data_IF_077284972414
#
_entry.id   IF_077284972414
#
_cell.length_a   1.000
_cell.length_b   1.000
_cell.length_c   1.000
_cell.angle_alpha   90.00
_cell.angle_beta   90.00
_cell.angle_gamma   90.00
#
_symmetry.space_group_name_H-M   'P 1'
#
loop_
_entity.id
_entity.type
_entity.pdbx_description
1 polymer ?
#
# COMPACT_ATOMS: atom_id res chain seq x y z
N UNK A 1 -1.25 16.22 28.67
CA UNK A 1 -1.62 15.20 27.67
C UNK A 1 -1.81 13.88 28.15
N UNK A 2 -2.28 12.62 27.82
CA UNK A 2 -1.36 11.23 27.86
C UNK A 2 -0.31 11.13 27.17
N UNK A 3 0.79 11.04 28.05
CA UNK A 3 2.03 10.68 26.18
C UNK A 3 1.84 9.37 25.66
N UNK A 4 1.84 9.44 24.77
CA UNK A 4 1.67 7.75 23.00
C UNK A 4 2.78 7.02 23.10
N UNK A 5 2.84 5.98 22.95
CA UNK A 5 3.67 5.09 22.04
C UNK A 5 3.22 4.54 20.73
N UNK A 6 4.04 4.72 19.90
CA UNK A 6 3.88 4.22 18.58
C UNK A 6 4.88 3.34 18.76
N UNK A 7 4.38 2.04 17.38
CA UNK A 7 5.04 0.79 17.17
C UNK A 7 5.39 0.88 15.68
N UNK A 8 6.34 1.01 14.80
CA UNK A 8 6.66 0.56 13.58
C UNK A 8 6.96 -0.84 13.39
N UNK A 9 6.47 -1.60 12.70
CA UNK A 9 6.10 -3.21 12.40
C UNK A 9 6.91 -3.00 10.82
N UNK A 10 8.30 -3.14 10.64
CA UNK A 10 9.36 -3.25 9.68
C UNK A 10 9.79 -1.65 9.57
N UNK A 11 10.19 -1.58 10.52
CA UNK A 11 11.06 -0.60 11.25
C UNK A 11 12.45 -0.29 10.36
N UNK A 12 13.02 -1.41 10.13
CA UNK A 12 14.40 -1.27 9.15
C UNK A 12 14.29 -0.64 7.91
N UNK A 13 12.74 -0.46 7.50
CA UNK A 13 12.60 -0.15 6.13
C UNK A 13 13.74 1.60 5.88
N UNK A 14 13.62 1.90 4.45
CA UNK A 14 14.10 2.94 4.00
C UNK A 14 12.77 3.61 3.93
N UNK A 15 12.19 3.73 4.13
CA UNK A 15 10.86 4.34 4.19
C UNK A 15 11.13 5.35 5.86
N UNK A 16 11.83 4.35 6.75
CA UNK A 16 11.64 5.41 7.90
C UNK A 16 11.80 6.62 8.72
N UNK A 17 12.79 7.36 8.08
CA UNK A 17 13.30 8.13 7.68
C UNK A 17 12.45 9.22 7.32
N UNK A 18 11.34 9.20 6.66
CA UNK A 18 10.30 9.79 6.49
C UNK A 18 9.06 10.02 7.22
N UNK A 19 9.20 8.94 7.79
CA UNK A 19 7.88 8.65 8.84
C UNK A 19 8.33 9.23 10.19
N UNK A 20 9.93 9.17 10.68
CA UNK A 20 9.90 10.06 12.01
C UNK A 20 9.68 11.37 11.41
N UNK A 21 10.39 12.22 10.33
CA UNK A 21 10.39 13.40 9.89
C UNK A 21 8.68 13.92 9.90
N UNK A 22 7.95 12.93 9.49
CA UNK A 22 6.24 13.28 9.61
C UNK A 22 5.98 13.14 11.26
N UNK A 23 6.42 12.74 12.06
CA UNK A 23 6.06 12.86 13.21
C UNK A 23 6.64 14.05 14.05
N UNK A 24 8.03 14.43 14.12
CA UNK A 24 8.63 15.45 14.35
C UNK A 24 7.98 16.63 13.16
N UNK A 25 7.17 17.10 12.57
CA UNK A 25 6.76 17.88 11.89
C UNK A 25 4.86 18.38 12.88
N UNK A 26 4.64 17.53 13.37
CA UNK A 26 3.92 17.35 13.92
C UNK A 26 3.89 16.97 15.52
N UNK A 27 4.98 17.58 15.91
CA UNK A 27 5.45 17.43 17.62
C UNK A 27 4.68 18.32 18.24
N UNK A 28 4.12 19.08 17.90
CA UNK A 28 2.90 20.14 18.73
C UNK A 28 1.71 19.69 18.89
N UNK A 29 1.33 18.37 18.15
CA UNK A 29 -0.15 17.85 17.80
C UNK A 29 -0.07 16.65 18.50
N UNK A 30 1.21 15.99 18.55
CA UNK A 30 1.25 14.83 18.97
C UNK A 30 2.30 14.08 20.74
N UNK A 31 1.69 14.20 21.59
CA UNK A 31 2.46 13.86 22.89
C UNK A 31 3.51 13.18 22.65
N UNK A 32 4.02 12.46 21.88
CA UNK A 32 5.33 11.29 21.57
C UNK A 32 5.94 11.36 22.60
N UNK A 33 5.82 9.86 23.54
CA UNK A 33 6.95 9.38 24.46
C UNK A 33 8.28 8.76 23.61
N UNK A 34 7.63 7.32 23.52
CA UNK A 34 8.57 6.46 22.62
C UNK A 34 7.42 5.81 21.33
N UNK A 35 8.67 5.99 20.24
CA UNK A 35 9.17 5.22 18.71
C UNK A 35 10.03 4.10 19.09
N UNK A 36 8.53 2.54 18.98
CA UNK A 36 9.74 1.74 18.82
C UNK A 36 9.50 1.08 17.37
N UNK A 37 10.75 0.97 16.71
CA UNK A 37 10.75 0.45 15.30
C UNK A 37 11.66 -1.05 15.12
N UNK A 38 10.45 -1.62 15.03
CA UNK A 38 10.31 -3.38 14.99
C UNK A 38 10.81 -4.03 13.62
N UNK A 39 11.67 -5.10 13.46
CA UNK A 39 12.12 -5.79 12.46
C UNK A 39 12.33 -7.07 13.26
N UNK A 40 12.43 -8.06 11.66
CA UNK A 40 12.86 -9.40 12.08
C UNK A 40 14.26 -9.74 12.11
N UNK A 41 14.94 -10.80 12.37
CA UNK A 41 16.60 -10.89 12.43
C UNK A 41 17.15 -10.56 11.43
N UNK A 42 16.44 -10.93 9.78
CA UNK A 42 16.97 -10.94 8.84
C UNK A 42 17.04 -9.11 8.26
N UNK A 43 16.57 -8.48 9.18
CA UNK A 43 16.10 -6.86 8.97
C UNK A 43 17.26 -6.16 9.79
N UNK A 44 17.70 -6.87 11.18
CA UNK A 44 18.75 -5.98 12.02
C UNK A 44 19.58 -5.14 11.33
N UNK A 45 20.72 -5.29 10.79
CA UNK A 45 21.63 -4.62 9.99
C UNK A 45 20.81 -2.89 9.35
N UNK A 46 19.62 -3.42 9.09
CA UNK A 46 18.74 -2.20 8.08
C UNK A 46 18.27 -1.69 9.22
N UNK A 47 17.80 -2.48 10.59
CA UNK A 47 17.07 -1.51 11.64
C UNK A 47 17.82 -0.90 12.23
N UNK A 48 19.52 -1.05 12.91
CA UNK A 48 20.51 -0.37 13.68
C UNK A 48 20.80 1.02 12.77
N UNK A 49 20.79 1.04 11.23
CA UNK A 49 21.58 1.86 10.88
C UNK A 49 20.37 2.96 10.48
N UNK A 50 18.90 2.57 10.58
CA UNK A 50 17.58 3.72 10.36
C UNK A 50 17.38 4.31 11.76
N UNK A 51 17.41 3.56 12.82
CA UNK A 51 17.20 4.12 13.88
C UNK A 51 18.45 4.47 14.78
N UNK A 52 19.50 4.59 14.17
CA UNK A 52 20.58 5.81 14.56
C UNK A 52 20.42 6.59 13.67
N UNK A 53 19.64 6.81 12.46
CA UNK A 53 19.30 8.22 12.04
C UNK A 53 18.26 8.38 12.36
N UNK A 54 17.34 8.14 13.02
CA UNK A 54 16.09 8.27 13.60
C UNK A 54 16.23 9.20 15.00
N UNK A 55 17.41 8.21 15.78
CA UNK A 55 17.67 9.24 16.94
C UNK A 55 18.35 10.22 16.72
N UNK A 56 19.20 10.41 15.47
CA UNK A 56 19.84 12.09 15.12
C UNK A 56 18.72 12.71 14.78
N UNK A 57 17.91 12.59 13.93
CA UNK A 57 16.68 13.59 13.16
C UNK A 57 15.95 14.04 15.28
N UNK A 58 15.63 13.09 15.82
CA UNK A 58 14.97 13.54 17.27
C UNK A 58 15.55 14.25 17.53
N UNK A 59 17.10 14.37 18.30
CA UNK A 59 18.05 15.05 18.71
C UNK A 59 18.50 16.25 18.25
N UNK A 60 18.12 16.15 16.81
CA UNK A 60 18.18 17.45 15.90
C UNK A 60 17.01 18.69 16.12
N UNK A 61 15.80 18.08 16.17
CA UNK A 61 14.75 18.62 16.86
C UNK A 61 14.52 19.07 17.92
N UNK A 62 15.58 19.03 18.77
CA UNK A 62 15.90 19.35 20.54
C UNK A 62 14.22 18.89 20.92
N UNK A 63 14.17 17.29 20.80
CA UNK A 63 13.04 16.27 21.50
C UNK A 63 13.37 15.29 22.35
N UNK A 64 12.78 14.89 23.12
CA UNK A 64 13.15 14.27 24.30
C UNK A 64 12.24 12.80 24.37
N UNK A 65 11.90 11.94 22.57
CA UNK A 65 11.75 11.35 22.31
C UNK A 65 12.56 9.94 22.30
N UNK A 66 12.20 8.84 22.94
CA UNK A 66 12.92 8.10 22.88
C UNK A 66 12.84 6.90 21.77
N UNK A 67 13.48 6.48 20.63
CA UNK A 67 13.51 5.70 19.96
C UNK A 67 14.58 4.20 20.71
N UNK A 68 13.67 3.33 20.48
CA UNK A 68 14.02 2.08 20.97
C UNK A 68 13.71 0.75 19.43
N UNK A 69 14.72 0.30 19.19
CA UNK A 69 15.14 -0.68 18.40
C UNK A 69 14.63 -2.56 19.11
N UNK A 70 13.71 -2.90 18.44
CA UNK A 70 13.62 -4.03 18.66
C UNK A 70 13.03 -5.30 17.84
N UNK A 71 13.83 -6.73 18.23
CA UNK A 71 13.21 -7.72 17.08
C UNK A 71 12.20 -8.44 18.01
N UNK A 72 11.75 -8.11 19.32
CA UNK A 72 10.84 -8.70 19.89
C UNK A 72 9.60 -8.09 19.55
N UNK A 73 8.69 -8.39 19.15
CA UNK A 73 7.23 -7.70 18.58
C UNK A 73 6.18 -7.85 19.57
N UNK A 74 6.44 -8.38 20.70
CA UNK A 74 5.84 -8.59 21.36
C UNK A 74 6.19 -7.40 22.75
N UNK A 75 7.30 -7.62 23.18
CA UNK A 75 7.87 -6.41 23.93
C UNK A 75 7.67 -5.36 23.55
N UNK A 76 7.72 -4.73 22.32
CA UNK A 76 7.24 -3.75 21.35
C UNK A 76 5.96 -3.11 21.08
N UNK A 77 5.00 -4.26 21.05
CA UNK A 77 3.45 -3.88 21.22
C UNK A 77 2.73 -3.85 23.25
N UNK A 78 3.62 -4.12 23.87
CA UNK A 78 2.95 -3.88 25.39
C UNK A 78 2.57 -2.80 25.57
N UNK A 79 1.33 -1.92 25.93
CA UNK A 79 0.82 -0.77 25.66
C UNK A 79 1.17 0.09 24.84
N UNK A 80 0.90 -0.31 23.53
CA UNK A 80 1.06 0.73 22.15
C UNK A 80 -0.20 1.38 22.13
N UNK A 81 -0.14 2.50 21.82
CA UNK A 81 -1.36 4.12 21.29
C UNK A 81 -1.52 3.06 19.82
N UNK A 82 -0.53 3.37 18.89
CA UNK A 82 -0.50 3.26 17.77
C UNK A 82 0.34 2.56 16.95
N UNK A 83 0.07 1.23 16.10
CA UNK A 83 0.99 0.60 15.44
C UNK A 83 0.90 1.01 14.16
N UNK A 84 1.90 1.22 13.49
CA UNK A 84 1.99 1.31 11.87
C UNK A 84 2.43 -0.22 11.70
N UNK A 85 2.35 -0.30 10.13
CA UNK A 85 3.31 -1.41 9.22
C UNK A 85 3.72 -1.18 8.09
N UNK A 86 5.15 -1.71 8.01
CA UNK A 86 5.42 -1.29 6.70
C UNK A 86 5.86 -1.90 5.70
N UNK A 87 5.99 -3.21 6.65
CA UNK A 87 6.75 -4.60 6.01
C UNK A 87 6.40 -5.34 4.79
N UNK A 88 7.64 -6.50 4.62
CA UNK A 88 7.26 -7.06 2.75
C UNK A 88 8.19 -8.23 2.93
N UNK A 89 7.37 -9.29 3.11
CA UNK A 89 7.53 -10.72 3.59
C UNK A 89 8.41 -11.27 2.47
N UNK A 90 9.47 -11.70 2.52
CA UNK A 90 10.87 -11.77 1.50
C UNK A 90 11.55 -10.83 1.33
N UNK A 91 11.23 -10.11 1.34
CA UNK A 91 12.06 -8.45 0.81
C UNK A 91 11.80 -8.49 -0.53
N UNK A 92 13.17 -7.61 -0.47
CA UNK A 92 12.80 -7.40 -2.18
C UNK A 92 13.13 -8.23 -3.30
N UNK A 93 13.96 -9.73 -2.84
CA UNK A 93 14.09 -10.97 -3.39
C UNK A 93 12.76 -11.15 -3.60
N UNK A 94 11.77 -12.06 -2.95
CA UNK A 94 10.45 -11.64 -3.54
C UNK A 94 9.67 -11.14 -4.41
N UNK A 95 9.91 -9.71 -4.22
CA UNK A 95 9.29 -8.48 -5.11
C UNK A 95 9.94 -9.05 -6.41
N UNK A 96 11.16 -9.54 -6.74
CA UNK A 96 11.94 -9.89 -8.03
C UNK A 96 10.83 -10.68 -8.61
N UNK A 97 10.46 -11.88 -7.66
CA UNK A 97 10.15 -12.94 -8.34
C UNK A 97 8.61 -12.91 -8.69
N UNK A 98 8.19 -12.02 -7.92
CA UNK A 98 6.42 -11.44 -8.20
C UNK A 98 6.35 -10.68 -10.02
N UNK A 99 7.36 -9.88 -10.03
CA UNK A 99 7.85 -9.28 -10.99
C UNK A 99 8.12 -9.87 -12.58
N UNK A 100 9.35 -10.82 -12.19
CA UNK A 100 9.49 -11.71 -13.39
C UNK A 100 9.37 -13.04 -13.64
N UNK A 101 8.69 -13.88 -12.69
CA UNK A 101 7.93 -14.87 -13.06
C UNK A 101 6.35 -15.13 -13.98
N UNK A 102 5.64 -13.89 -13.70
CA UNK A 102 4.89 -13.74 -14.78
C UNK A 102 5.14 -13.29 -16.32
N UNK A 103 6.40 -12.35 -16.14
CA UNK A 103 7.14 -11.77 -17.63
C UNK A 103 7.67 -12.71 -18.45
N UNK A 104 8.25 -13.56 -17.90
CA UNK A 104 9.26 -14.82 -17.95
C UNK A 104 7.62 -15.19 -19.15
N UNK A 105 6.45 -15.36 -18.65
CA UNK A 105 5.65 -15.86 -19.22
C UNK A 105 4.55 -15.51 -20.09
N UNK A 106 5.20 -14.08 -20.59
CA UNK A 106 4.71 -13.00 -20.90
C UNK A 106 3.31 -12.87 -20.91
N UNK A 107 3.37 -12.87 -19.27
CA UNK A 107 2.20 -11.97 -18.48
C UNK A 107 2.51 -10.88 -17.18
N UNK A 108 1.81 -9.83 -17.60
CA UNK A 108 2.10 -8.82 -16.77
C UNK A 108 2.91 -9.14 -15.46
N UNK A 109 3.91 -8.62 -14.84
CA UNK A 109 4.51 -8.54 -13.44
C UNK A 109 4.80 -7.56 -12.79
N UNK A 110 3.69 -7.07 -12.00
CA UNK A 110 3.86 -5.70 -11.12
C UNK A 110 3.07 -7.03 -9.36
N UNK A 111 3.91 -5.79 -8.29
CA UNK A 111 3.99 -6.11 -7.26
C UNK A 111 2.61 -6.25 -6.26
N UNK A 112 1.89 -5.25 -6.74
CA UNK A 112 0.51 -4.99 -6.02
C UNK A 112 -1.01 -5.66 -6.65
N UNK A 113 -0.32 -5.79 -8.07
CA UNK A 113 -1.55 -6.26 -9.74
C UNK A 113 -1.09 -7.38 -9.63
N UNK A 114 -2.39 -8.20 -10.58
CA UNK A 114 -1.82 -9.67 -11.29
C UNK A 114 -1.36 -10.15 -10.22
N UNK A 115 -0.38 -11.35 -11.09
CA UNK A 115 -0.03 -12.88 -10.06
C UNK A 115 0.77 -12.09 -8.87
N UNK A 116 1.74 -11.29 -8.81
CA UNK A 116 2.63 -10.82 -8.06
C UNK A 116 1.91 -10.47 -6.92
N UNK A 117 0.51 -9.37 -7.11
CA UNK A 117 -0.18 -8.92 -6.13
C UNK A 117 -0.80 -9.60 -5.23
N UNK A 118 -1.46 -10.98 -5.50
CA UNK A 118 -1.75 -12.08 -5.21
C UNK A 118 -0.88 -12.38 -4.86
N UNK A 119 0.21 -12.86 -4.52
CA UNK A 119 1.58 -14.02 -4.29
C UNK A 119 1.62 -13.02 -3.08
N UNK A 120 1.91 -11.77 -3.40
CA UNK A 120 2.26 -10.63 -2.06
C UNK A 120 1.10 -10.63 -0.52
N UNK A 121 -0.14 -10.76 -1.25
CA UNK A 121 -1.11 -10.76 0.22
C UNK A 121 -0.90 -12.56 0.43
N UNK A 122 -0.91 -13.54 -0.25
CA UNK A 122 -0.54 -14.72 0.22
C UNK A 122 0.39 -15.10 1.07
N UNK A 123 1.53 -14.20 0.99
CA UNK A 123 2.84 -14.03 2.01
C UNK A 123 2.61 -13.57 3.38
N UNK A 124 1.75 -12.22 3.07
CA UNK A 124 1.38 -11.01 3.77
C UNK A 124 0.49 -11.37 5.07
N UNK A 125 -0.29 -12.26 4.30
CA UNK A 125 -2.00 -12.33 5.71
C UNK A 125 -1.53 -12.90 6.51
N UNK A 126 -1.09 -14.21 6.59
CA UNK A 126 -0.57 -14.57 7.70
C UNK A 126 -0.24 -13.79 8.70
N UNK A 127 0.96 -13.39 8.76
CA UNK A 127 2.41 -12.30 9.27
C UNK A 127 1.31 -11.56 9.42
N UNK A 128 0.42 -10.76 8.94
CA UNK A 128 -0.46 -9.64 9.67
C UNK A 128 -1.54 -10.43 10.43
N UNK A 129 -2.03 -11.52 10.70
CA UNK A 129 -2.83 -11.28 11.57
C UNK A 129 -2.69 -11.84 12.53
N UNK A 130 -1.18 -12.54 12.32
CA UNK A 130 -0.36 -13.06 14.06
C UNK A 130 0.14 -11.62 14.86
N UNK A 131 0.44 -10.57 13.65
CA UNK A 131 0.75 -8.99 14.29
C UNK A 131 -0.61 -8.80 15.64
N UNK A 132 -2.01 -9.08 14.52
CA UNK A 132 -3.33 -8.55 15.24
C UNK A 132 -3.34 -9.31 16.37
N UNK A 133 -2.96 -10.72 16.10
CA UNK A 133 -3.38 -11.70 17.78
C UNK A 133 -2.85 -11.16 18.53
N UNK A 134 -1.08 -10.58 18.40
CA UNK A 134 -0.67 -10.27 19.77
C UNK A 134 -1.22 -8.88 19.83
N UNK A 135 -1.39 -7.85 19.06
CA UNK A 135 -2.40 -6.88 19.64
C UNK A 135 -3.42 -6.96 20.59
N UNK A 136 -4.17 -8.06 20.09
CA UNK A 136 -5.32 -8.08 20.68
C UNK A 136 -5.01 -8.65 22.53
N UNK A 137 -3.96 -9.20 22.56
CA UNK A 137 -3.78 -9.55 24.18
C UNK A 137 -2.66 -8.35 24.46
N UNK A 138 -1.85 -7.82 23.84
CA UNK A 138 -0.86 -6.60 24.50
C UNK A 138 -1.05 -5.20 24.36
N UNK A 139 -2.09 -4.82 23.31
CA UNK A 139 -2.50 -3.26 22.92
C UNK A 139 -3.91 -3.64 22.03
N UNK A 140 -4.89 -4.31 23.25
CA UNK A 140 -6.71 -4.20 22.18
C UNK A 140 -7.03 -3.11 22.17
N UNK A 141 -6.52 -1.97 22.62
CA UNK A 141 -7.11 -0.43 22.10
C UNK A 141 -6.44 0.95 21.09
N UNK A 142 -5.02 -0.15 20.81
CA UNK A 142 -4.17 0.38 19.98
C UNK A 142 -4.90 0.56 18.43
N UNK A 143 -4.47 1.50 17.30
CA UNK A 143 -4.80 1.23 15.91
C UNK A 143 -4.10 1.10 15.11
N UNK A 144 -4.65 0.46 14.17
CA UNK A 144 -3.27 -0.70 13.24
C UNK A 144 -3.39 0.76 12.30
N UNK A 145 -2.37 0.73 11.54
CA UNK A 145 -2.57 1.91 10.72
C UNK A 145 -1.13 0.97 9.57
N UNK A 146 -2.74 0.96 8.55
CA UNK A 146 -1.66 -0.36 7.71
C UNK A 146 -1.08 0.38 6.49
N UNK A 147 0.02 -0.12 6.23
CA UNK A 147 0.50 0.54 4.93
C UNK A 147 1.31 -0.59 3.94
N UNK A 148 1.29 -1.80 4.78
CA UNK A 148 1.89 -2.98 4.12
C UNK A 148 0.95 -3.10 3.07
N UNK A 149 1.22 -3.67 1.95
CA UNK A 149 0.66 -4.11 0.24
C UNK A 149 0.66 -5.21 0.50
N UNK A 150 -0.42 -5.75 -0.33
CA UNK A 150 -1.34 -4.66 -1.08
C UNK A 150 -3.17 -4.37 0.20
N UNK A 151 -2.23 -2.97 0.29
CA UNK A 151 -2.86 -2.20 1.41
C UNK A 151 -4.26 -2.98 1.56
N UNK A 152 -5.64 -3.16 0.95
CA UNK A 152 -7.04 -2.96 0.58
C UNK A 152 -7.43 -4.36 1.23
N UNK A 153 -6.34 -5.53 0.48
CA UNK A 153 -6.68 -6.85 0.92
C UNK A 153 -6.21 -7.16 2.26
N UNK A 154 -5.19 -6.70 2.69
CA UNK A 154 -4.57 -6.59 4.23
C UNK A 154 -5.58 -6.20 4.98
N UNK A 155 -6.12 -5.09 4.74
CA UNK A 155 -6.58 -4.60 5.67
C UNK A 155 -7.92 -5.56 6.15
N UNK A 156 -9.05 -5.65 4.85
CA UNK A 156 -9.73 -6.79 4.82
C UNK A 156 -9.61 -7.73 5.51
N UNK A 157 -8.56 -8.38 5.28
CA UNK A 157 -8.04 -9.74 6.19
C UNK A 157 -7.82 -9.36 7.61
N UNK A 158 -7.47 -8.72 7.99
CA UNK A 158 -7.45 -7.54 9.55
C UNK A 158 -9.20 -8.08 10.06
N UNK A 159 -9.79 -6.93 9.43
CA UNK A 159 -10.81 -6.40 9.91
C UNK A 159 -12.10 -8.18 9.88
N UNK A 160 -11.95 -8.75 8.91
CA UNK A 160 -13.00 -9.93 8.38
C UNK A 160 -12.44 -11.47 9.05
N UNK A 161 -11.05 -11.60 8.84
CA UNK A 161 -10.17 -13.04 9.55
C UNK A 161 -9.22 -12.96 11.11
N UNK A 162 -8.91 -11.09 10.81
CA UNK A 162 -8.38 -11.00 12.13
C UNK A 162 -9.35 -10.36 13.28
N UNK A 163 -10.69 -10.15 12.83
CA UNK A 163 -11.84 -9.74 13.88
C UNK A 163 -11.07 -7.93 14.67
N UNK A 164 -10.05 -7.37 14.25
CA UNK A 164 -9.44 -6.60 15.23
C UNK A 164 -10.35 -5.03 13.97
N UNK A 165 -11.16 -4.28 15.04
CA UNK A 165 -11.66 -3.14 13.92
C UNK A 165 -11.05 -2.45 13.96
N UNK A 166 -10.00 -2.03 15.08
CA UNK A 166 -9.12 -0.04 14.64
C UNK A 166 -8.10 -0.53 13.78
N UNK A 167 -8.28 -1.14 12.22
CA UNK A 167 -7.65 -0.79 11.59
C UNK A 167 -7.77 -0.10 10.45
N UNK A 168 -7.25 1.02 10.28
CA UNK A 168 -6.96 1.75 8.79
C UNK A 168 -5.94 1.14 7.71
N UNK A 169 -6.44 0.56 6.61
CA UNK A 169 -5.68 0.74 5.30
C UNK A 169 -4.94 2.17 4.57
N UNK A 170 -3.87 2.50 4.17
CA UNK A 170 -3.66 3.76 3.84
C UNK A 170 -2.53 3.47 2.26
N UNK A 171 -2.41 4.44 1.46
CA UNK A 171 -1.92 4.28 0.48
C UNK A 171 -1.54 6.25 0.19
N UNK A 172 -0.18 5.78 -0.37
CA UNK A 172 0.15 7.70 -0.71
C UNK A 172 -0.78 8.09 -2.37
N UNK A 173 -1.02 6.86 -3.22
CA UNK A 173 -1.12 7.43 -4.34
C UNK A 173 -2.75 8.23 -4.32
N UNK A 174 -3.52 8.73 -3.55
CA UNK A 174 -4.64 9.33 -4.02
C UNK A 174 -3.45 11.31 -3.31
N UNK A 175 -3.04 11.19 -2.06
CA UNK A 175 -2.86 12.21 -1.85
C UNK A 175 -1.42 12.64 -2.87
N UNK A 176 -0.47 12.17 -3.71
CA UNK A 176 0.05 12.03 -4.92
C UNK A 176 -0.50 12.68 -5.81
N UNK A 177 -1.88 12.59 -6.26
CA UNK A 177 -3.00 12.53 -7.24
C UNK A 177 -3.30 14.03 -6.81
N UNK A 178 -3.43 14.67 -5.80
CA UNK A 178 -4.43 15.53 -5.40
C UNK A 178 -3.16 16.26 -5.69
N UNK A 179 -2.02 16.34 -5.47
CA UNK A 179 -1.12 17.15 -5.72
C UNK A 179 -1.01 17.42 -6.85
N UNK A 180 -0.10 16.83 -7.73
CA UNK A 180 -0.14 16.59 -9.01
C UNK A 180 -1.33 17.19 -9.95
N UNK A 181 -2.60 16.89 -10.00
CA UNK A 181 -3.99 17.48 -10.49
C UNK A 181 -3.87 18.89 -10.52
N UNK A 182 -4.10 19.52 -8.99
CA UNK A 182 -4.24 20.57 -8.65
C UNK A 182 -2.94 21.69 -9.28
N UNK A 183 -1.80 21.13 -9.59
CA UNK A 183 -0.95 21.54 -10.21
C UNK A 183 -1.06 21.69 -11.73
N UNK A 184 -1.79 21.00 -12.20
CA UNK A 184 -1.75 20.36 -13.49
C UNK A 184 -3.10 21.85 -13.81
N UNK A 185 -3.92 22.30 -12.88
CA UNK A 185 -4.73 23.44 -12.71
C UNK A 185 -4.45 24.58 -12.38
N UNK A 186 -3.10 24.71 -11.82
CA UNK A 186 -2.67 26.16 -11.27
C UNK A 186 -3.61 26.03 -9.94
N UNK A 187 -4.15 25.33 -8.78
CA UNK A 187 -4.80 25.36 -8.01
C UNK A 187 -3.79 25.40 -6.43
N UNK A 188 -4.44 25.28 -5.43
CA UNK A 188 -3.79 24.77 -4.46
C UNK A 188 -4.25 23.37 -3.96
N UNK A 189 -4.26 22.08 -3.41
CA UNK A 189 -4.95 20.80 -2.68
C UNK A 189 -5.86 21.23 -2.14
N UNK A 190 -5.54 22.30 -1.27
CA UNK A 190 -6.49 22.66 -0.20
C UNK A 190 -7.67 23.44 -0.54
N UNK A 191 -7.83 24.20 -1.70
CA UNK A 191 -8.46 25.01 -2.30
C UNK A 191 -9.86 23.97 -2.79
N UNK A 192 -9.66 22.21 -3.16
CA UNK A 192 -9.94 22.00 -3.97
C UNK A 192 -10.89 20.52 -2.95
N UNK A 193 -11.73 19.94 -3.49
CA UNK A 193 -12.50 18.93 -2.97
C UNK A 193 -12.39 17.79 -3.71
N UNK A 194 -11.98 16.51 -3.07
CA UNK A 194 -11.79 15.41 -3.84
C UNK A 194 -12.32 14.14 -3.80
N UNK A 195 -13.27 13.70 -4.17
CA UNK A 195 -14.44 12.99 -4.07
C UNK A 195 -13.49 11.26 -4.86
N UNK A 196 -13.21 10.42 -3.70
CA UNK A 196 -12.47 9.29 -4.38
C UNK A 196 -13.46 7.92 -4.05
N UNK A 197 -13.35 6.71 -4.78
CA UNK A 197 -14.03 5.62 -4.94
C UNK A 197 -13.68 4.39 -5.69
N UNK A 198 -13.20 3.72 -5.04
CA UNK A 198 -13.08 2.21 -5.45
C UNK A 198 -12.26 1.13 -4.24
N UNK A 199 -11.42 0.67 -4.87
CA UNK A 199 -10.35 -0.59 -3.86
C UNK A 199 -8.91 0.19 -4.03
N UNK A 200 -8.31 0.00 -3.38
CA UNK A 200 -6.97 0.02 -3.00
C UNK A 200 -6.09 0.07 -4.73
N UNK A 201 -5.26 0.83 -5.07
CA UNK A 201 -4.53 0.72 -6.74
C UNK A 201 -5.80 0.85 -7.75
N UNK A 202 -7.33 0.30 -7.44
CA UNK A 202 -8.56 0.58 -8.17
C UNK A 202 -9.30 1.25 -8.17
N UNK A 203 -9.03 2.73 -7.96
CA UNK A 203 -9.92 3.75 -7.91
C UNK A 203 -10.22 4.81 -8.19
N UNK A 204 -11.46 5.03 -8.65
CA UNK A 204 -11.64 6.79 -9.21
C UNK A 204 -12.14 7.94 -8.62
N UNK A 205 -11.91 8.79 -9.28
CA UNK A 205 -12.28 10.23 -8.19
C UNK A 205 -12.75 11.43 -8.52
N UNK A 206 -13.44 11.97 -8.77
CA UNK A 206 -13.77 13.49 -9.02
C UNK A 206 -13.30 14.83 -8.34
N UNK A 207 -12.77 15.73 -8.87
CA UNK A 207 -12.23 17.04 -8.26
C UNK A 207 -13.61 18.38 -8.52
N UNK A 208 -13.83 19.01 -7.17
CA UNK A 208 -14.85 20.12 -7.42
C UNK A 208 -13.76 21.29 -6.62
N UNK A 209 -14.27 22.27 -7.19
CA UNK A 209 -13.94 23.55 -6.21
C UNK A 209 -14.65 23.74 -4.72
N UNK A 210 -14.44 24.95 -3.99
CA UNK A 210 -14.80 25.08 -2.84
C UNK A 210 -16.40 25.45 -2.46
N UNK A 211 -16.45 25.63 -4.17
CA UNK A 211 -17.98 26.14 -4.71
C UNK A 211 -19.17 25.33 -5.22
N UNK A 212 -18.31 24.00 -5.16
CA UNK A 212 -19.14 22.50 -5.94
C UNK A 212 -19.16 22.83 -7.16
N UNK A 213 -18.13 23.58 -8.34
CA UNK A 213 -17.92 23.72 -9.58
C UNK A 213 -16.94 21.87 -10.41
N UNK A 214 -17.70 21.37 -10.61
CA UNK A 214 -17.03 19.98 -11.24
C UNK A 214 -15.70 20.45 -12.56
N UNK A 215 -14.59 20.18 -11.46
CA UNK A 215 -13.38 20.49 -12.41
C UNK A 215 -12.81 18.85 -12.98
N UNK A 216 -13.16 17.91 -12.72
CA UNK A 216 -13.22 16.95 -13.24
C UNK A 216 -12.90 16.63 -14.80
N UNK A 217 -13.73 17.69 -15.68
CA UNK A 217 -13.24 17.79 -17.10
C UNK A 217 -12.31 18.37 -17.54
N UNK A 218 -12.43 19.42 -17.06
CA UNK A 218 -10.40 19.89 -17.29
C UNK A 218 -9.45 19.97 -16.65
N UNK A 219 -9.35 18.59 -15.71
CA UNK A 219 -8.58 17.91 -15.32
C UNK A 219 -8.14 17.02 -16.28
N UNK A 220 -8.93 16.23 -16.78
CA UNK A 220 -8.94 15.26 -17.58
C UNK A 220 -8.33 15.99 -18.74
N UNK A 221 -8.61 16.54 -19.21
CA UNK A 221 -8.34 17.70 -20.68
C UNK A 221 -6.24 17.41 -20.74
N UNK A 222 -6.12 18.11 -19.32
CA UNK A 222 -4.82 18.52 -19.18
C UNK A 222 -4.24 17.09 -18.95
N UNK A 223 -4.76 16.34 -18.39
CA UNK A 223 -4.32 14.82 -18.37
C UNK A 223 -3.43 14.27 -19.19
N UNK A 224 -4.41 14.71 -20.23
CA UNK A 224 -4.42 13.90 -21.50
C UNK A 224 -2.96 14.84 -22.46
N UNK A 225 -2.32 15.70 -21.90
CA UNK A 225 -1.52 16.17 -22.62
C UNK A 225 -0.37 15.81 -21.77
N UNK A 226 -0.35 15.00 -20.61
CA UNK A 226 0.74 14.79 -19.99
C UNK A 226 1.48 13.42 -20.26
N UNK A 227 3.11 13.83 -20.76
CA UNK A 227 3.69 12.52 -21.21
C UNK A 227 4.86 11.97 -20.56
N UNK A 228 5.02 12.14 -19.11
CA UNK A 228 6.04 11.42 -18.49
C UNK A 228 5.40 11.14 -17.07
N UNK A 229 5.70 10.36 -16.21
CA UNK A 229 5.03 10.22 -14.76
C UNK A 229 5.74 10.90 -13.90
N UNK A 230 4.55 11.33 -13.15
CA UNK A 230 5.04 12.13 -11.72
C UNK A 230 5.12 11.55 -10.61
N UNK A 231 5.03 9.96 -10.94
CA UNK A 231 5.32 8.50 -9.98
C UNK A 231 6.22 7.85 -10.20
N UNK A 232 7.12 7.65 -9.28
CA UNK A 232 8.25 7.22 -8.97
C UNK A 232 8.35 5.53 -9.69
N UNK A 233 6.86 5.10 -8.42
CA UNK A 233 7.24 3.83 -8.54
C UNK A 233 6.02 2.85 -9.71
N UNK A 234 5.48 3.80 -10.46
CA UNK A 234 4.20 3.49 -11.81
C UNK A 234 4.84 3.84 -12.93
N UNK A 235 4.95 3.12 -13.75
CA UNK A 235 5.63 3.28 -15.18
C UNK A 235 4.21 3.91 -15.71
N UNK A 236 4.43 4.52 -16.79
CA UNK A 236 3.85 5.43 -17.38
C UNK A 236 3.67 5.43 -18.69
N UNK A 237 2.55 5.11 -19.55
CA UNK A 237 1.82 5.12 -20.71
C UNK A 237 0.69 6.21 -20.53
N UNK A 238 0.36 6.63 -21.40
CA UNK A 238 -0.95 8.15 -21.39
C UNK A 238 -2.06 6.84 -21.98
N UNK A 239 -3.10 7.40 -21.19
CA UNK A 239 -3.92 6.88 -21.47
C UNK A 239 -4.43 7.77 -22.55
N UNK A 240 -5.45 6.68 -23.40
CA UNK A 240 -6.77 7.44 -24.54
C UNK A 240 -7.47 8.49 -24.40
N UNK A 241 -7.73 9.80 -24.49
CA UNK A 241 -8.45 10.40 -24.15
C UNK A 241 -9.64 10.28 -24.22
N UNK A 242 -10.47 9.25 -25.15
CA UNK A 242 -11.42 8.97 -25.56
C UNK A 242 -11.99 7.82 -24.38
N UNK A 243 -10.80 6.95 -23.53
CA UNK A 243 -11.12 6.02 -22.50
C UNK A 243 -11.53 6.75 -21.05
N UNK A 244 -10.69 7.77 -20.69
CA UNK A 244 -10.88 8.59 -19.64
C UNK A 244 -12.20 9.25 -19.65
N UNK A 245 -12.28 10.56 -20.90
CA UNK A 245 -13.52 11.63 -20.86
C UNK A 245 -14.73 10.49 -20.93
N UNK A 246 -15.23 9.58 -21.24
CA UNK A 246 -16.39 9.10 -21.09
C UNK A 246 -16.85 7.96 -19.47
N UNK A 247 -15.73 7.88 -19.00
CA UNK A 247 -15.54 7.84 -17.63
C UNK A 247 -16.43 8.58 -16.50
N UNK A 248 -15.94 9.69 -16.76
CA UNK A 248 -16.72 11.16 -16.06
C UNK A 248 -15.91 10.88 -14.74
N UNK A 249 -14.86 10.38 -14.40
CA UNK A 249 -14.14 10.53 -13.25
C UNK A 249 -12.40 9.83 -13.67
N UNK A 250 -11.69 10.93 -13.04
CA UNK A 250 -9.91 10.33 -13.29
C UNK A 250 -9.94 9.26 -12.91
N UNK A 251 -9.57 8.32 -13.81
CA UNK A 251 -8.84 6.90 -13.15
C UNK A 251 -7.16 6.88 -12.22
N UNK A 252 -7.30 6.01 -11.35
CA UNK A 252 -5.78 5.66 -10.66
C UNK A 252 -5.11 5.44 -11.82
N UNK A 253 -3.71 5.99 -11.31
CA UNK A 253 -2.15 5.52 -12.15
C UNK A 253 -2.19 4.25 -12.19
N UNK A 254 -2.64 3.27 -11.12
CA UNK A 254 -2.58 1.61 -11.44
C UNK A 254 -3.60 1.18 -12.63
N UNK A 255 -4.90 2.08 -13.33
CA UNK A 255 -5.40 1.42 -14.07
C UNK A 255 -4.87 1.34 -15.59
N UNK A 256 -3.79 1.73 -16.09
CA UNK A 256 -2.97 1.72 -17.00
C UNK A 256 -2.49 -0.03 -17.61
N UNK A 257 -2.64 -0.15 -16.30
CA UNK A 257 -2.06 -2.11 -16.91
C UNK A 257 -3.29 -2.64 -16.80
N UNK A 258 -4.82 -1.91 -16.77
CA UNK A 258 -5.92 -2.54 -16.87
C UNK A 258 -6.53 -2.31 -18.52
N UNK A 259 -6.39 -0.47 -18.67
CA UNK A 259 -6.69 -0.25 -19.90
C UNK A 259 -5.47 -0.05 -20.71
N UNK A 260 -4.56 -0.31 -21.00
CA UNK A 260 -3.28 -0.53 -21.74
C UNK A 260 -2.39 -1.69 -21.47
N UNK A 261 -3.07 -2.55 -21.27
CA UNK A 261 -2.39 -3.96 -20.99
C UNK A 261 -1.63 -4.58 -21.78
N UNK A 262 -1.26 -4.12 -22.62
CA UNK A 262 -0.30 -4.34 -24.22
C UNK A 262 0.53 -3.45 -24.12
N UNK A 263 0.34 -2.73 -24.04
CA UNK A 263 1.43 -1.58 -24.21
C UNK A 263 2.38 -1.75 -22.52
N UNK A 264 1.47 -1.54 -21.39
CA UNK A 264 2.26 -2.21 -19.94
C UNK A 264 3.32 -3.81 -20.09
N UNK A 265 2.64 -4.49 -20.76
CA UNK A 265 3.31 -5.70 -21.02
C UNK A 265 4.40 -5.34 -21.59
N UNK A 266 4.57 -4.54 -22.85
CA UNK A 266 5.48 -4.51 -23.79
C UNK A 266 6.71 -3.59 -23.01
N UNK A 267 6.30 -2.78 -22.09
CA UNK A 267 7.28 -2.60 -21.33
C UNK A 267 7.95 -2.84 -20.36
N UNK A 268 7.46 -3.63 -19.41
CA UNK A 268 7.60 -4.95 -18.67
C UNK A 268 8.40 -6.16 -19.11
N UNK A 269 8.48 -6.01 -20.53
CA UNK A 269 9.40 -7.36 -20.91
C UNK A 269 10.28 -6.48 -21.54
N UNK A 270 10.66 -5.45 -21.93
CA UNK A 270 11.86 -4.81 -22.48
C UNK A 270 12.80 -4.74 -20.77
N UNK A 271 11.87 -4.39 -19.79
CA UNK A 271 12.79 -4.01 -18.28
C UNK A 271 13.46 -5.43 -17.92
N UNK A 272 12.38 -6.67 -18.25
CA UNK A 272 13.09 -8.10 -17.92
C UNK A 272 14.20 -8.33 -18.85
N UNK A 273 13.94 -7.68 -19.74
CA UNK A 273 15.73 -8.20 -20.38
C UNK A 273 16.47 -7.54 -20.41
N UNK A 274 16.52 -6.28 -20.02
CA UNK A 274 17.41 -5.14 -19.51
C UNK A 274 17.70 -5.25 -17.86
N UNK A 275 16.97 -6.35 -17.39
CA UNK A 275 17.07 -6.33 -15.68
C UNK A 275 17.37 -5.42 -14.75
N UNK A 276 15.93 -4.97 -15.24
CA UNK A 276 15.67 -2.88 -14.79
C UNK A 276 14.17 -3.13 -14.62
N UNK A 277 13.38 -4.32 -13.96
CA UNK A 277 12.16 -4.33 -13.25
C UNK A 277 12.26 -3.23 -12.33
N UNK A 278 10.81 -3.08 -11.64
CA UNK A 278 11.09 -1.98 -10.69
C UNK A 278 11.62 -2.54 -9.49
N UNK A 279 11.76 -3.89 -9.35
CA UNK A 279 12.17 -3.76 -7.93
C UNK A 279 13.66 -4.58 -7.57
N UNK A 280 14.08 -4.86 -9.23
CA UNK A 280 15.86 -4.71 -9.24
C UNK A 280 16.04 -3.21 -9.15
N UNK A 281 15.53 -1.97 -10.20
CA UNK A 281 16.06 -0.90 -9.63
C UNK A 281 15.81 0.05 -8.29
N UNK A 282 14.78 -0.44 -7.20
CA UNK A 282 14.64 -0.28 -6.37
C UNK A 282 15.67 -1.03 -5.34
N UNK A 283 15.97 -2.12 -5.62
CA UNK A 283 17.20 -2.64 -4.60
C UNK A 283 18.40 -1.99 -4.68
N UNK A 284 18.68 -1.39 -5.99
CA UNK A 284 20.19 -0.55 -6.18
C UNK A 284 19.64 0.83 -5.08
N UNK A 285 18.70 1.51 -5.57
CA UNK A 285 18.36 2.51 -4.87
C UNK A 285 18.39 2.81 -3.26
N UNK A 286 17.59 1.56 -2.78
CA UNK A 286 17.79 1.07 -1.42
C UNK A 286 18.96 0.83 -1.12
N UNK A 287 20.25 0.11 -1.66
CA UNK A 287 21.42 -0.07 -0.85
C UNK A 287 22.22 1.30 -0.98
N UNK A 288 21.95 2.55 -2.22
CA UNK A 288 22.76 3.56 -1.99
C UNK A 288 22.27 4.18 -0.82
N UNK A 289 20.73 4.32 -0.11
CA UNK A 289 20.56 4.88 0.21
C UNK A 289 20.63 4.56 1.46
N UNK A 290 20.45 3.02 2.45
CA UNK A 290 21.20 2.86 3.44
C UNK A 290 22.84 3.01 3.41
N UNK A 291 23.71 3.35 2.56
CA UNK A 291 24.85 4.07 2.57
C UNK A 291 25.01 5.30 3.12
N UNK A 292 23.91 6.40 2.75
CA UNK A 292 23.66 7.75 3.14
C UNK A 292 23.44 7.56 4.47
N UNK A 293 22.52 6.69 4.68
CA UNK A 293 22.18 6.16 6.66
C UNK A 293 23.13 6.18 7.33
N UNK A 294 24.07 5.45 6.80
CA UNK A 294 25.64 5.14 7.91
C UNK A 294 26.09 6.67 7.98
N UNK A 295 26.02 7.79 7.13
CA UNK A 295 26.73 8.60 7.84
C UNK A 295 26.46 9.07 8.97
N UNK A 296 27.40 9.53 9.87
CA UNK A 296 26.94 10.03 11.24
C UNK A 296 26.85 11.86 11.75
N UNK A 297 27.14 12.16 10.34
CA UNK A 297 26.32 13.71 10.22
C UNK A 297 25.47 13.95 9.74
N UNK A 298 24.60 12.77 9.07
CA UNK A 298 23.11 13.26 8.10
C UNK A 298 22.30 13.11 9.77
N UNK A 299 21.49 13.94 9.40
CA UNK A 299 20.44 14.26 10.66
C UNK A 299 19.14 14.67 9.99
N UNK A 300 18.47 14.69 8.68
CA UNK A 300 18.08 14.88 7.85
C UNK A 300 17.02 13.60 7.12
N UNK A 301 16.27 13.64 6.89
CA UNK A 301 15.77 12.76 5.75
C UNK A 301 16.66 13.13 4.56
N UNK A 302 17.42 12.32 3.78
CA UNK A 302 18.03 12.85 2.42
C UNK A 302 16.63 13.05 1.38
N UNK A 303 17.36 13.66 0.28
CA UNK A 303 16.22 14.07 -1.40
C UNK A 303 16.35 12.65 -1.88
N UNK A 304 17.39 11.97 -2.05
CA UNK A 304 17.45 10.87 -2.78
C UNK A 304 16.52 10.05 -2.16
N UNK A 305 15.51 9.89 -1.19
CA UNK A 305 14.31 9.15 -0.68
C UNK A 305 13.57 9.01 -1.44
N UNK A 306 13.24 10.71 -2.70
CA UNK A 306 12.30 10.29 -3.37
C UNK A 306 12.31 10.02 -4.24
N UNK A 307 13.48 9.49 -4.95
CA UNK A 307 13.69 8.62 -6.17
C UNK A 307 13.36 6.84 -5.68
N UNK A 308 13.13 6.38 -4.23
CA UNK A 308 12.39 5.26 -3.89
C UNK A 308 10.92 5.12 -4.50
N UNK A 309 10.21 6.44 -4.22
CA UNK A 309 8.92 6.42 -4.38
C UNK A 309 8.43 6.40 -2.79
N UNK A 310 7.15 6.57 -3.21
CA UNK A 310 6.39 7.04 -1.66
C UNK A 310 6.64 8.77 -1.09
N UNK A 311 6.61 9.47 -2.10
CA UNK A 311 6.47 11.05 -1.34
C UNK A 311 5.15 10.92 -1.54
N UNK A 312 4.97 11.75 -0.12
CA UNK A 312 3.68 11.70 0.93
C UNK A 312 3.37 11.02 1.72
N UNK A 313 4.50 9.75 1.78
CA UNK A 313 4.03 8.44 2.88
C UNK A 313 3.68 8.72 4.33
N UNK A 314 4.31 9.86 4.51
CA UNK A 314 4.31 10.39 6.25
C UNK A 314 3.11 11.13 5.88
N UNK A 315 3.20 12.03 5.50
CA UNK A 315 1.56 12.69 5.51
C UNK A 315 0.30 12.36 5.90
N UNK A 316 0.30 10.95 4.97
CA UNK A 316 -0.47 10.02 5.14
C UNK A 316 -0.79 9.49 6.61
N UNK A 317 0.38 8.61 6.96
CA UNK A 317 0.45 8.14 8.11
C UNK A 317 0.22 8.94 9.47
N UNK A 318 1.22 10.03 9.08
CA UNK A 318 1.14 11.08 10.53
C UNK A 318 0.30 11.81 10.58
N UNK A 319 -0.59 12.35 9.30
CA UNK A 319 -1.87 13.13 9.58
C UNK A 319 -3.53 12.13 10.08
N UNK A 320 -2.95 10.85 9.57
CA UNK A 320 -4.28 9.82 10.66
C UNK A 320 -4.39 9.69 12.11
N UNK A 321 -2.70 9.59 12.59
CA UNK A 321 -2.65 9.18 13.91
C UNK A 321 -3.18 10.66 14.12
N UNK A 322 -2.36 11.82 13.90
CA UNK A 322 -3.24 13.06 14.26
C UNK A 322 -4.68 13.17 14.56
N UNK A 323 -4.99 12.78 13.35
CA UNK A 323 -6.78 12.82 13.64
C UNK A 323 -7.35 12.39 14.15
N UNK A 324 -7.08 10.58 14.31
CA UNK A 324 -7.61 9.80 15.69
C UNK A 324 -7.52 10.70 16.67
N UNK A 325 -6.49 10.57 17.05
CA UNK A 325 -5.83 11.30 18.35
C UNK A 325 -6.50 12.41 18.75
N UNK A 326 -6.28 13.69 18.15
CA UNK A 326 -7.29 14.77 18.58
C UNK A 326 -8.59 14.96 18.10
N UNK A 327 -9.63 13.90 17.36
CA UNK A 327 -10.78 13.70 16.59
C UNK A 327 -10.67 15.44 15.84
N UNK A 328 -9.20 15.34 14.78
CA UNK A 328 -9.50 16.58 14.04
C UNK A 328 -11.11 16.50 12.97
N UNK A 329 -11.44 15.79 12.57
CA UNK A 329 -12.30 15.58 11.63
C UNK A 329 -11.79 15.83 10.20
N UNK A 330 -10.86 15.30 10.44
CA UNK A 330 -9.71 15.46 8.87
C UNK A 330 -10.63 14.57 7.75
N UNK A 331 -10.69 15.19 6.32
CA UNK A 331 -11.20 14.49 5.65
C UNK A 331 -9.80 13.34 4.94
N UNK A 332 -9.54 12.44 4.71
CA UNK A 332 -8.66 11.39 4.00
C UNK A 332 -9.21 10.59 2.89
N UNK A 333 -8.73 9.90 2.42
CA UNK A 333 -8.66 9.00 1.15
C UNK A 333 -8.10 7.44 1.96
N UNK A 334 -9.10 6.63 2.70
CA UNK A 334 -8.43 5.23 3.47
C UNK A 334 -9.06 4.36 2.90
N UNK A 335 -8.07 3.12 2.89
CA UNK A 335 -9.05 1.95 3.19
C UNK A 335 -9.94 1.70 4.22
N UNK A 336 -10.89 1.08 4.10
CA UNK A 336 -11.87 0.88 4.99
C UNK A 336 -13.03 0.44 4.41
N UNK A 337 -14.09 -0.41 5.95
CA UNK A 337 -15.25 -0.75 5.88
C UNK A 337 -16.47 -0.03 4.63
N UNK A 338 -16.76 -0.86 3.59
CA UNK A 338 -17.44 -0.02 3.24
C UNK A 338 -18.61 0.34 3.62
N UNK A 339 -19.29 0.06 4.61
CA UNK A 339 -20.89 0.51 5.12
C UNK A 339 -21.56 1.28 4.34
N UNK A 340 -21.76 0.55 3.17
CA UNK A 340 -22.82 0.98 2.29
C UNK A 340 -22.30 2.32 1.13
N UNK A 341 -20.96 2.80 1.02
CA UNK A 341 -20.25 3.98 0.85
C UNK A 341 -20.33 3.78 -0.58
N UNK A 342 -19.84 2.21 -1.21
CA UNK A 342 -20.02 1.93 -2.29
C UNK A 342 -21.45 0.86 -2.45
N UNK A 343 -22.70 1.15 -3.19
CA UNK A 343 -23.64 0.43 -3.03
C UNK A 343 -23.83 -0.73 -4.03
N UNK A 344 -22.62 -0.98 -5.43
CA UNK A 344 -22.38 -1.82 -6.10
C UNK A 344 -21.70 -2.93 -5.15
N UNK A 345 -21.05 -2.73 -3.90
CA UNK A 345 -19.84 -3.84 -3.43
C UNK A 345 -20.75 -4.47 -2.25
N UNK A 346 -19.80 -5.19 -1.62
CA UNK A 346 -20.28 -5.85 -0.69
C UNK A 346 -20.70 -5.01 0.59
N UNK A 347 -21.75 -4.93 1.37
CA UNK A 347 -21.26 -4.00 2.91
C UNK A 347 -20.40 -4.35 3.49
N UNK A 348 -19.85 -5.26 4.05
CA UNK A 348 -18.70 -5.58 4.91
C UNK A 348 -17.13 -5.94 4.00
N UNK A 349 -17.00 -5.46 3.09
CA UNK A 349 -15.93 -5.45 2.53
C UNK A 349 -14.99 -4.36 2.54
N UNK A 350 -13.60 -4.38 2.25
CA UNK A 350 -13.07 -2.69 2.37
C UNK A 350 -13.11 -2.39 1.16
N UNK A 351 -13.14 -1.12 0.82
CA UNK A 351 -12.95 0.01 -0.11
C UNK A 351 -12.23 1.27 -0.07
N UNK A 352 -11.59 1.94 -1.02
CA UNK A 352 -10.40 2.90 -0.61
C UNK A 352 -11.41 4.30 -1.27
N UNK A 353 -11.92 4.89 -0.19
CA UNK A 353 -12.98 5.95 -0.37
C UNK A 353 -12.68 6.84 0.51
N UNK A 354 -13.28 8.52 0.07
CA UNK A 354 -12.87 10.01 0.92
C UNK A 354 -13.83 9.62 2.09
N UNK A 355 -13.47 9.37 3.63
CA UNK A 355 -13.88 9.77 4.58
C UNK A 355 -13.65 10.72 5.81
N UNK A 356 -14.36 10.86 6.34
CA UNK A 356 -13.65 12.16 7.95
C UNK A 356 -13.53 10.85 8.48
N UNK A 357 -12.39 11.10 9.04
CA UNK A 357 -10.74 10.57 10.15
C UNK A 357 -11.81 11.37 11.82
N UNK A 358 -12.32 10.68 12.91
CA UNK A 358 -12.98 10.73 13.90
C UNK A 358 -12.16 10.47 14.70
N UNK A 359 -12.29 10.48 15.94
CA UNK A 359 -11.32 9.88 17.19
C UNK A 359 -11.67 8.34 17.64
N UNK A 360 -12.76 7.82 16.58
CA UNK A 360 -13.20 6.44 16.89
C UNK A 360 -13.29 5.97 15.21
N UNK A 361 -12.24 6.69 14.61
CA UNK A 361 -11.61 5.93 13.48
C UNK A 361 -12.41 6.64 11.65
N UNK A 362 -12.31 6.12 11.11
CA UNK A 362 -13.02 6.57 9.42
C UNK A 362 -14.15 6.21 9.36
N UNK A 363 -15.33 7.35 8.80
CA UNK A 363 -16.56 7.56 8.52
C UNK A 363 -16.57 7.63 6.94
N UNK A 364 -16.59 6.89 6.35
CA UNK A 364 -16.99 6.83 4.98
C UNK A 364 -17.95 7.36 4.14
N UNK A 365 -17.51 8.34 3.41
CA UNK A 365 -18.54 8.92 2.43
C UNK A 365 -18.80 8.47 1.33
N UNK A 366 -20.94 8.52 1.72
CA UNK A 366 -21.60 7.89 0.45
C UNK A 366 -20.98 8.44 -0.69
N UNK A 367 -20.36 7.38 -1.90
CA UNK A 367 -19.90 7.66 -3.31
C UNK A 367 -21.62 7.49 -4.09
N UNK A 368 -22.36 6.28 -3.43
CA UNK A 368 -22.97 5.58 -4.53
C UNK A 368 -23.16 4.32 -5.74
N UNK A 369 -23.11 4.56 -6.31
CA UNK A 369 -22.70 3.77 -7.61
C UNK A 369 -22.16 4.09 -8.81
N UNK A 370 -21.74 3.11 -9.46
CA UNK A 370 -20.72 3.28 -10.44
C UNK A 370 -21.59 3.38 -11.77
N UNK A 371 -20.72 3.70 -12.82
CA UNK A 371 -21.09 3.35 -14.44
C UNK A 371 -20.63 2.11 -14.60
N UNK A 372 -21.63 1.60 -15.58
CA UNK A 372 -21.37 0.18 -15.73
C UNK A 372 -19.97 -0.27 -16.33
N UNK A 373 -19.13 0.55 -16.84
CA UNK A 373 -18.12 0.09 -16.96
C UNK A 373 -16.83 0.14 -15.67
N UNK A 374 -17.02 1.31 -14.77
CA UNK A 374 -16.54 0.97 -13.63
C UNK A 374 -17.17 -0.63 -12.49
N UNK A 375 -17.97 -0.16 -12.76
CA UNK A 375 -18.67 -1.06 -11.70
C UNK A 375 -18.68 -2.69 -12.02
N UNK A 376 -18.27 -2.78 -13.26
CA UNK A 376 -18.19 -4.33 -13.60
C UNK A 376 -16.77 -5.20 -13.49
N UNK A 377 -15.57 -3.73 -13.27
CA UNK A 377 -14.00 -4.23 -13.08
C UNK A 377 -13.90 -4.08 -11.04
N UNK A 378 -14.78 -2.95 -11.30
CA UNK A 378 -14.34 -2.95 -9.33
C UNK A 378 -15.04 -4.33 -8.69
N UNK A 379 -16.12 -4.66 -9.25
CA UNK A 379 -16.81 -6.04 -8.88
C UNK A 379 -15.97 -7.19 -8.66
N UNK A 380 -15.78 -6.93 -9.98
CA UNK A 380 -14.82 -8.39 -10.76
C UNK A 380 -13.20 -8.52 -9.70
N UNK A 381 -13.04 -7.16 -9.42
CA UNK A 381 -11.11 -7.17 -8.62
C UNK A 381 -11.70 -7.16 -7.18
N UNK A 382 -12.55 -6.75 -6.71
CA UNK A 382 -13.55 -7.12 -5.14
C UNK A 382 -13.51 -8.61 -5.10
N UNK A 383 -14.17 -9.10 -5.34
CA UNK A 383 -14.59 -10.58 -5.65
C UNK A 383 -12.83 -11.40 -6.10
N UNK A 384 -11.61 -11.13 -7.11
CA UNK A 384 -10.57 -11.50 -6.69
C UNK A 384 -9.86 -11.40 -5.37
N UNK A 385 -10.10 -10.53 -4.68
CA UNK A 385 -9.42 -10.16 -3.48
C UNK A 385 -10.18 -10.75 -2.43
N UNK A 386 -11.30 -11.22 -2.42
CA UNK A 386 -11.63 -11.58 -1.33
C UNK A 386 -11.78 -13.13 -1.07
N UNK A 387 -11.89 -13.61 -2.64
CA UNK A 387 -11.34 -15.56 -2.89
C UNK A 387 -9.26 -15.08 -2.62
N UNK A 388 -8.63 -14.27 -2.42
CA UNK A 388 -6.90 -13.91 -2.31
C UNK A 388 -6.86 -14.34 -0.99
N UNK A 389 -8.07 -13.43 -0.29
CA UNK A 389 -7.79 -13.69 1.19
C UNK A 389 -8.57 -14.89 1.65
N UNK A 390 -8.99 -15.72 1.19
CA UNK A 390 -9.61 -17.46 1.73
C UNK A 390 -8.50 -17.67 1.80
N UNK A 391 -7.70 -18.18 -0.03
CA UNK A 391 -7.08 -18.38 -0.30
C UNK A 391 -5.58 -18.86 0.88
N UNK A 392 -5.21 -17.30 1.43
CA UNK A 392 -3.76 -16.99 2.21
C UNK A 392 -4.70 -17.79 3.71
N UNK A 393 -5.83 -17.43 4.06
CA UNK A 393 -5.73 -18.60 5.28
C UNK A 393 -6.14 -19.67 5.09
N UNK A 394 -6.80 -20.09 4.35
CA UNK A 394 -6.83 -21.59 4.38
C UNK A 394 -5.98 -22.50 3.48
N UNK A 395 -4.97 -22.06 2.94
CA UNK A 395 -3.93 -22.92 2.34
C UNK A 395 -4.71 -23.66 1.08
N UNK A 396 -5.60 -23.26 0.49
CA UNK A 396 -6.31 -23.81 -0.95
C UNK A 396 -5.16 -23.27 -1.86
N UNK A 397 -4.86 -24.44 -2.70
CA UNK A 397 -4.81 -24.31 -4.30
C UNK A 397 -5.44 -23.51 -5.03
N UNK A 398 -6.89 -24.45 -4.97
CA UNK A 398 -7.92 -24.27 -5.51
C UNK A 398 -8.25 -22.57 -5.69
N UNK A 399 -8.37 -22.34 -4.53
CA UNK A 399 -8.46 -20.82 -4.55
C UNK A 399 -7.86 -19.82 -4.78
N UNK A 400 -6.34 -20.15 -4.93
CA UNK A 400 -5.50 -19.08 -5.48
C UNK A 400 -5.92 -18.93 -7.19
N UNK A 401 -5.94 -20.90 -7.93
CA UNK A 401 -5.99 -20.52 -9.17
C UNK A 401 -7.76 -20.11 -9.28
N UNK A 402 -8.73 -19.79 -8.96
CA UNK A 402 -9.79 -19.04 -8.63
C UNK A 402 -9.28 -17.72 -8.91
N UNK A 403 -8.77 -16.88 -8.00
CA UNK A 403 -8.30 -15.94 -7.77
C UNK A 403 -7.42 -15.09 -9.35
N UNK A 404 -6.86 -15.90 -9.53
CA UNK A 404 -6.19 -15.79 -10.91
C UNK A 404 -6.80 -15.44 -12.22
N UNK A 405 -7.98 -16.91 -12.31
CA UNK A 405 -9.01 -16.73 -13.51
C UNK A 405 -9.62 -15.41 -13.22
N UNK A 406 -9.91 -14.88 -11.94
CA UNK A 406 -10.68 -13.63 -11.95
C UNK A 406 -9.70 -12.23 -11.62
N UNK A 407 -8.75 -12.61 -11.83
CA UNK A 407 -7.80 -11.22 -12.24
C UNK A 407 -7.78 -11.54 -13.94
N UNK A 408 -8.00 -9.52 -14.27
CA UNK A 408 -8.13 -9.69 -15.97
C UNK A 408 -6.32 -9.27 -16.17
N UNK A 409 -5.91 -9.20 -15.54
CA UNK A 409 -4.11 -9.19 -16.16
C UNK A 409 -3.37 -10.86 -16.13
N UNK A 410 -4.13 -11.58 -16.02
CA UNK A 410 -3.89 -13.23 -15.74
C UNK A 410 -4.64 -13.94 -16.87
N UNK A 411 -3.97 -14.56 -17.88
CA UNK A 411 -4.96 -15.20 -19.29
C UNK A 411 -5.33 -16.50 -18.40
N UNK A 412 -6.87 -16.71 -18.79
CA UNK A 412 -7.16 -18.18 -17.80
C UNK A 412 -5.98 -18.88 -18.56
N UNK A 413 -6.49 -20.76 -18.05
CA UNK A 413 -6.37 -21.60 -18.43
C UNK A 413 -4.99 -22.52 -18.21
N UNK A 414 -4.29 -22.80 -19.46
CA UNK A 414 -2.93 -23.50 -18.96
C UNK A 414 -1.91 -22.63 -18.22
N UNK A 415 -1.60 -21.21 -18.91
CA UNK A 415 -0.85 -20.23 -18.70
C UNK A 415 -0.65 -19.45 -17.16
N UNK A 416 -2.15 -19.58 -16.64
CA UNK A 416 -2.50 -19.18 -15.16
C UNK A 416 -1.85 -20.30 -14.28
N UNK A 417 -2.08 -21.75 -14.25
CA UNK A 417 -1.86 -22.92 -13.75
C UNK A 417 -0.03 -22.74 -13.56
N UNK A 418 0.46 -22.87 -15.10
CA UNK A 418 1.85 -22.66 -15.12
C UNK A 418 2.83 -21.61 -14.17
N UNK A 419 2.09 -19.93 -14.67
CA UNK A 419 2.39 -19.62 -13.13
C UNK A 419 2.55 -19.49 -11.72
N UNK A 420 1.15 -19.94 -11.50
CA UNK A 420 0.66 -20.47 -10.03
C UNK A 420 1.80 -21.81 -9.69
N UNK A 421 2.21 -22.22 -10.59
CA UNK A 421 3.09 -23.34 -9.47
C UNK A 421 4.41 -23.32 -9.45
N UNK A 422 4.84 -22.35 -10.35
CA UNK A 422 6.34 -21.58 -10.16
C UNK A 422 5.96 -20.44 -9.33
N UNK A 423 5.38 -19.78 -9.36
CA UNK A 423 5.65 -18.46 -8.04
C UNK A 423 4.94 -19.70 -6.72
N UNK A 424 4.24 -20.73 -6.49
CA UNK A 424 4.32 -21.61 -5.47
C UNK A 424 5.60 -21.95 -5.06
N UNK A 425 6.51 -22.33 -5.84
CA UNK A 425 7.39 -22.93 -5.72
C UNK A 425 8.86 -22.06 -5.35
N UNK A 426 8.85 -21.39 -5.94
CA UNK A 426 9.53 -19.58 -5.95
C UNK A 426 9.46 -19.00 -4.26
N UNK A 427 8.36 -19.30 -4.08
CA UNK A 427 8.13 -18.51 -2.73
C UNK A 427 7.78 -19.74 -1.47
N UNK A 428 8.66 -20.70 -1.52
CA UNK A 428 7.54 -22.32 -0.35
C UNK A 428 7.80 -21.62 0.80
N UNK A 429 9.17 -21.27 0.91
CA UNK A 429 9.50 -20.75 2.39
C UNK A 429 8.87 -19.50 2.76
N UNK A 430 7.77 -18.70 2.65
CA UNK A 430 7.15 -17.77 2.80
C UNK A 430 5.52 -18.55 2.75
N UNK A 431 5.50 -19.80 2.65
CA UNK A 431 4.14 -20.00 1.89
C UNK A 431 3.98 -20.91 2.79
N UNK A 432 3.85 -21.69 4.42
CA UNK A 432 3.73 -22.99 4.80
C UNK A 432 2.28 -23.30 5.05
N UNK A 433 1.42 -22.66 4.77
CA UNK A 433 0.06 -22.75 4.27
C UNK A 433 -0.93 -23.88 3.30
N UNK A 434 0.40 -23.53 2.33
CA UNK A 434 0.49 -24.28 0.87
C UNK A 434 1.07 -25.20 0.72
N UNK A 435 2.07 -25.74 1.70
CA UNK A 435 3.02 -27.04 1.94
C UNK A 435 2.75 -28.24 1.39
N UNK A 436 1.09 -28.37 1.27
CA UNK A 436 0.55 -29.74 0.82
C UNK A 436 0.90 -29.52 -0.89
N UNK A 437 -0.09 -28.51 -1.16
CA UNK A 437 0.16 -28.32 -2.47
C UNK A 437 1.57 -27.99 -3.39
N UNK A 438 2.35 -27.31 -2.96
CA UNK A 438 3.83 -27.42 -3.12
C UNK A 438 4.67 -28.78 -3.22
N UNK A 439 4.39 -29.55 -2.25
CA UNK A 439 5.02 -30.95 -2.30
C UNK A 439 4.28 -31.83 -3.70
N UNK A 440 3.07 -31.80 -3.71
CA UNK A 440 2.79 -32.45 -5.15
C UNK A 440 2.80 -31.86 -6.01
N UNK A 441 3.65 -30.74 -6.05
CA UNK A 441 3.77 -29.83 -7.44
C UNK A 441 5.27 -30.86 -7.80
N UNK A 442 6.23 -30.20 -6.66
CA UNK A 442 7.78 -31.17 -6.50
C UNK A 442 7.62 -32.58 -7.04
N UNK A 443 6.14 -33.16 -6.84
CA UNK A 443 6.44 -34.61 -6.84
C UNK A 443 6.09 -34.78 -8.56
N UNK A 444 5.53 -33.53 -9.57
CA UNK A 444 4.92 -34.03 -10.93
C UNK A 444 6.13 -33.03 -11.79
N UNK A 445 7.29 -32.43 -11.52
CA UNK A 445 8.06 -31.66 -12.21
C UNK A 445 9.42 -32.95 -12.10
#
# INVERSE_FOLDING_TARGET
>A
MKKIKIVTIGGGSSYTPELIEGFIVRKDQLPIKEIWLVDIEAGKEKLEIVGNLARRMVEKAGLDWEIHLSLDRKEALKNADFVSTQFRVGLLEARIKDERIPLKHGVLGQETNGAGGIFKALRTIPVILDIVNDMKELCPNAWLVNFTNPSGIITEAVLNYGNFEKVVGLCNVPINHNFRESKLIGKSPDDLIFQYAGLNHHHWHKIYDKSGEDLTPLVMEKLAEVKESTMENIDFVPFFEEQIRDLGMLPCSYHQYYYLTDDMLQKGLAEYETHTTRAEVVKKLEAELFELYKNPNLRDKPEQLTKRGGTHYSDAACELICSIYNNKKTEMVVSTRNHGALTDLPYDCVVEVSSIITGIGPRPLTFGKFKPAMRGIVQLMKAMEEVTIEAAVTGSYAKVLQAFILNPLIPSGKIAKTILNEMLLAHKDYLPQFAKAIKEIEKKG
#
